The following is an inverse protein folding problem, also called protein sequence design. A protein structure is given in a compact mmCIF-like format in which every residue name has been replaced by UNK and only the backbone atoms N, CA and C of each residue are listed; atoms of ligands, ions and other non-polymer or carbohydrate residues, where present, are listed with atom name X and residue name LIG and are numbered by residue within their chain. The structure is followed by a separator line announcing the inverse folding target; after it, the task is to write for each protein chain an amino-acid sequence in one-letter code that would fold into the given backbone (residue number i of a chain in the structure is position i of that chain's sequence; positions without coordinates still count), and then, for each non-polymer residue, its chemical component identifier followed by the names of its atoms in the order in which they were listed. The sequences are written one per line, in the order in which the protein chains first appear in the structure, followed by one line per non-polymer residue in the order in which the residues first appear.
data_IF_906824209465
#
_entry.id   IF_906824209465
#
_cell.length_a   1.000
_cell.length_b   1.000
_cell.length_c   1.000
_cell.angle_alpha   90.00
_cell.angle_beta   90.00
_cell.angle_gamma   90.00
#
_symmetry.space_group_name_H-M   'P 1'
#
loop_
_entity.id
_entity.type
_entity.pdbx_description
1 polymer ?
#
# COMPACT_ATOMS: atom_id res chain seq x y z
N UNK A 1 -1.70 28.44 44.97
CA UNK A 1 -2.68 28.04 44.24
C UNK A 1 -2.45 29.19 43.16
N UNK A 2 -1.93 28.59 42.16
CA UNK A 2 -2.34 28.15 41.23
C UNK A 2 -1.34 27.94 39.92
N UNK A 3 -0.75 26.28 40.19
CA UNK A 3 0.08 25.56 39.16
C UNK A 3 -0.78 25.38 37.70
N UNK A 4 -1.08 26.36 37.40
CA UNK A 4 -1.87 25.95 35.70
C UNK A 4 -1.55 27.34 34.55
N UNK A 5 -0.18 26.89 34.10
CA UNK A 5 0.29 27.96 33.22
C UNK A 5 1.41 27.39 32.16
N UNK A 6 1.29 25.78 32.29
CA UNK A 6 2.37 25.01 31.27
C UNK A 6 1.43 24.03 30.83
N UNK A 7 0.43 24.13 30.04
CA UNK A 7 -0.32 23.28 29.31
C UNK A 7 -0.66 24.02 27.98
N UNK A 8 -0.03 24.90 27.10
CA UNK A 8 0.41 25.68 25.93
C UNK A 8 1.09 24.14 25.00
N UNK A 9 0.21 23.76 24.19
CA UNK A 9 0.48 23.72 22.94
C UNK A 9 2.32 23.07 22.67
N UNK A 10 2.05 21.10 22.80
CA UNK A 10 2.63 20.40 22.33
C UNK A 10 1.60 19.47 21.12
N UNK A 11 0.74 20.57 20.56
CA UNK A 11 0.24 19.72 19.32
C UNK A 11 1.77 19.75 18.62
N UNK A 12 2.58 18.34 18.97
CA UNK A 12 3.27 17.38 18.11
C UNK A 12 2.16 17.47 16.48
N UNK A 13 2.28 18.40 15.59
CA UNK A 13 1.59 17.98 14.26
C UNK A 13 1.89 16.76 14.03
N UNK A 14 1.47 15.64 14.42
CA UNK A 14 1.71 14.12 13.71
C UNK A 14 1.06 14.94 12.58
N UNK A 15 1.76 14.79 11.54
CA UNK A 15 2.07 15.33 10.11
C UNK A 15 1.68 13.81 9.70
N UNK A 16 0.64 13.35 9.85
CA UNK A 16 -0.10 11.79 8.68
C UNK A 16 0.85 12.29 7.61
N UNK A 17 1.77 11.27 7.31
CA UNK A 17 2.49 11.04 5.87
C UNK A 17 1.74 10.73 4.91
N UNK A 18 0.63 11.53 4.51
CA UNK A 18 -0.19 10.85 3.43
C UNK A 18 0.09 10.92 2.39
N UNK A 19 0.08 10.56 1.17
CA UNK A 19 0.24 9.90 -0.05
C UNK A 19 1.15 11.33 -0.41
N UNK A 20 1.98 11.18 -1.86
CA UNK A 20 2.94 11.96 -2.66
C UNK A 20 1.41 12.54 -3.93
N UNK A 21 1.20 13.49 -4.26
CA UNK A 21 0.53 14.06 -4.92
C UNK A 21 0.53 12.63 -6.66
N UNK A 22 1.99 12.72 -6.64
CA UNK A 22 2.62 11.94 -7.70
C UNK A 22 2.31 10.22 -7.33
N UNK A 23 1.69 9.70 -6.24
CA UNK A 23 1.81 8.40 -5.79
C UNK A 23 0.73 8.51 -5.76
N UNK A 24 -0.51 9.21 -5.35
CA UNK A 24 -1.93 9.39 -5.56
C UNK A 24 -2.60 9.31 -7.04
N UNK A 25 -1.88 10.09 -7.43
CA UNK A 25 -2.09 10.16 -9.37
C UNK A 25 -1.38 8.86 -9.83
N UNK A 26 -0.61 8.53 -9.39
CA UNK A 26 -0.20 6.67 -9.99
C UNK A 26 -1.29 5.67 -9.62
N UNK A 27 -1.51 5.70 -8.04
CA UNK A 27 -2.93 5.00 -8.12
C UNK A 27 -3.81 5.52 -8.42
N UNK A 28 -4.21 6.69 -8.70
CA UNK A 28 -5.68 6.65 -9.66
C UNK A 28 -5.80 6.18 -10.83
N UNK A 29 -4.50 5.84 -11.69
CA UNK A 29 -4.44 6.04 -13.47
C UNK A 29 -4.49 4.32 -13.34
N UNK A 30 -3.37 3.69 -12.60
CA UNK A 30 -3.58 2.35 -12.13
C UNK A 30 -5.13 1.46 -12.23
N UNK A 31 -5.55 2.21 -10.94
CA UNK A 31 -6.49 1.37 -10.49
C UNK A 31 -7.23 1.66 -11.80
N UNK A 32 -7.78 3.30 -12.25
CA UNK A 32 -8.90 3.07 -13.42
C UNK A 32 -8.54 1.83 -14.53
N UNK A 33 -7.34 1.46 -14.72
CA UNK A 33 -7.25 0.40 -15.56
C UNK A 33 -7.35 -0.82 -15.30
N UNK A 34 -7.30 -0.85 -13.87
CA UNK A 34 -7.81 -2.22 -13.41
C UNK A 34 -9.40 -2.40 -13.09
N UNK A 35 -9.65 -1.42 -13.12
CA UNK A 35 -11.61 -1.80 -13.20
C UNK A 35 -12.01 -1.57 -14.94
N UNK A 36 -11.08 -1.16 -15.49
CA UNK A 36 -11.68 -1.52 -17.16
C UNK A 36 -11.42 -2.85 -17.61
N UNK A 37 -10.27 -3.17 -17.47
CA UNK A 37 -9.45 -5.09 -17.45
C UNK A 37 -10.14 -6.07 -16.73
N UNK A 38 -10.88 -5.85 -15.31
CA UNK A 38 -11.48 -7.19 -14.49
C UNK A 38 -12.79 -6.14 -14.93
N UNK A 39 -13.53 -5.51 -15.58
CA UNK A 39 -14.93 -5.17 -15.79
C UNK A 39 -15.49 -5.15 -14.42
N UNK A 40 -14.83 -4.22 -13.33
CA UNK A 40 -15.33 -3.92 -11.80
C UNK A 40 -16.37 -2.49 -11.94
N UNK A 41 -17.56 -2.26 -11.69
CA UNK A 41 -18.68 -1.19 -11.47
C UNK A 41 -17.83 -0.60 -11.42
N UNK A 42 -17.73 1.05 -11.99
CA UNK A 42 -17.16 2.44 -11.11
C UNK A 42 -17.45 2.64 -9.60
N UNK A 43 -18.49 1.99 -9.50
CA UNK A 43 -19.27 2.79 -8.08
C UNK A 43 -18.52 1.44 -7.17
N UNK A 44 -18.00 0.50 -7.05
CA UNK A 44 -17.18 -0.57 -6.30
C UNK A 44 -16.27 0.60 -5.87
N UNK A 45 -15.97 -0.09 -4.10
CA UNK A 45 -15.43 0.46 -3.00
C UNK A 45 -14.08 -0.34 -3.18
N UNK A 46 -13.16 -1.14 -3.85
CA UNK A 46 -12.19 -2.13 -4.15
C UNK A 46 -11.06 -1.35 -3.43
N UNK A 47 -10.88 -0.09 -4.81
CA UNK A 47 -9.70 0.57 -4.71
C UNK A 47 -9.64 0.90 -3.15
N UNK A 48 -10.96 1.83 -2.42
CA UNK A 48 -10.36 2.30 -1.13
C UNK A 48 -10.25 1.77 -0.04
N UNK A 49 -10.78 0.17 -0.57
CA UNK A 49 -10.02 -1.22 0.58
C UNK A 49 -9.01 -1.48 0.42
N UNK A 50 -8.37 -1.30 -0.75
CA UNK A 50 -7.32 -1.98 -0.66
C UNK A 50 -6.28 -0.93 -0.33
N UNK A 51 -6.70 0.48 -0.88
CA UNK A 51 -5.43 1.41 -0.53
C UNK A 51 -5.32 1.57 1.05
N UNK A 52 -6.42 1.64 1.62
CA UNK A 52 -6.47 1.92 3.06
C UNK A 52 -6.65 0.61 4.11
N UNK A 53 -6.52 -0.90 3.02
CA UNK A 53 -6.41 -2.70 3.89
C UNK A 53 -7.53 -2.17 4.85
N UNK A 54 -9.20 -1.85 4.65
CA UNK A 54 -10.26 -2.03 5.10
C UNK A 54 -10.66 -3.02 4.75
N UNK A 55 -11.42 -4.01 5.52
CA UNK A 55 -12.10 -5.36 4.81
C UNK A 55 -11.06 -5.82 4.15
N UNK A 56 -10.20 -6.04 3.62
CA UNK A 56 -9.40 -6.98 2.71
C UNK A 56 -9.64 -8.70 3.15
N UNK A 57 -10.36 -9.21 2.57
CA UNK A 57 -10.45 -10.58 2.42
C UNK A 57 -10.21 -10.87 1.30
N UNK A 58 -9.81 -12.79 1.43
CA UNK A 58 -9.03 -13.76 0.47
C UNK A 58 -9.63 -13.64 -0.73
N UNK A 59 -10.80 -12.85 -1.18
CA UNK A 59 -11.91 -12.83 -2.51
C UNK A 59 -10.72 -12.47 -3.87
N UNK A 60 -11.46 -13.85 -4.36
CA UNK A 60 -10.25 -14.01 -6.02
C UNK A 60 -10.29 -12.66 -6.62
N UNK A 61 -11.41 -11.63 -6.62
CA UNK A 61 -11.51 -10.06 -7.26
C UNK A 61 -10.54 -9.44 -6.76
N UNK A 62 -10.28 -9.34 -5.20
CA UNK A 62 -9.24 -8.29 -4.31
C UNK A 62 -7.86 -8.74 -4.80
N UNK A 63 -7.09 -10.27 -4.72
CA UNK A 63 -6.30 -10.55 -5.59
C UNK A 63 -5.63 -10.39 -6.66
N UNK A 64 -6.81 -10.30 -7.62
CA UNK A 64 -7.20 -10.24 -9.17
C UNK A 64 -6.31 -8.43 -8.82
N UNK A 65 -7.47 -7.85 -8.35
CA UNK A 65 -7.27 -6.02 -8.30
C UNK A 65 -5.57 -5.85 -7.79
N UNK A 66 -4.97 -6.89 -6.73
CA UNK A 66 -4.01 -6.75 -6.03
C UNK A 66 -2.87 -7.17 -7.26
N UNK A 67 -2.96 -7.83 -8.01
CA UNK A 67 -1.88 -8.27 -9.33
C UNK A 67 -1.59 -7.35 -10.11
N UNK A 68 -3.46 -6.50 -10.51
CA UNK A 68 -3.28 -6.05 -11.71
C UNK A 68 -2.82 -4.89 -11.77
N UNK A 69 -2.85 -4.12 -10.48
CA UNK A 69 -1.85 -2.65 -9.62
C UNK A 69 -0.29 -3.20 -9.58
N UNK A 70 -0.32 -3.80 -8.98
CA UNK A 70 1.17 -4.74 -9.07
C UNK A 70 1.77 -4.69 -10.30
N UNK A 71 1.27 -5.65 -10.94
CA UNK A 71 1.76 -5.34 -12.58
C UNK A 71 2.05 -4.09 -13.42
N UNK A 72 1.32 -2.98 -13.19
CA UNK A 72 1.01 -2.18 -14.18
C UNK A 72 2.27 -1.31 -13.06
N UNK A 73 2.18 -1.26 -11.46
CA UNK A 73 3.15 -0.31 -11.04
C UNK A 73 5.07 -1.01 -11.49
N UNK A 74 4.91 -2.24 -12.08
CA UNK A 74 6.05 -2.85 -12.80
C UNK A 74 6.64 -3.12 -10.77
N UNK A 75 6.00 -3.20 -9.76
CA UNK A 75 6.11 -4.70 -8.71
C UNK A 75 5.96 -5.90 -8.51
N UNK A 76 5.89 -6.81 -9.63
CA UNK A 76 5.91 -8.10 -9.70
C UNK A 76 6.52 -8.36 -11.38
N UNK A 77 7.00 -8.88 -11.64
CA UNK A 77 7.55 -9.39 -13.21
C UNK A 77 6.28 -10.27 -13.48
N UNK A 78 6.94 -10.79 -14.78
CA UNK A 78 6.16 -12.05 -16.02
C UNK A 78 6.21 -13.47 -14.67
N UNK A 79 6.95 -13.71 -14.29
CA UNK A 79 7.83 -14.84 -13.36
C UNK A 79 6.97 -14.67 -11.99
N UNK A 80 6.56 -13.68 -11.52
CA UNK A 80 5.42 -13.74 -10.16
C UNK A 80 7.16 -13.04 -9.43
N UNK A 81 8.00 -12.70 -9.29
CA UNK A 81 9.09 -12.26 -8.83
C UNK A 81 8.77 -10.41 -8.13
N UNK A 82 8.87 -10.02 -6.98
CA UNK A 82 8.84 -8.80 -6.46
C UNK A 82 10.10 -8.13 -6.84
N UNK A 83 9.84 -6.70 -7.36
CA UNK A 83 10.87 -6.18 -7.67
C UNK A 83 10.98 -5.09 -6.39
N UNK A 84 11.96 -5.29 -5.54
CA UNK A 84 11.93 -4.80 -4.63
C UNK A 84 12.49 -3.20 -4.50
N UNK A 85 12.90 -2.93 -5.29
CA UNK A 85 14.21 -1.94 -5.83
C UNK A 85 12.81 -0.60 -6.27
N UNK A 86 11.87 -0.67 -7.11
CA UNK A 86 10.84 -0.18 -7.72
C UNK A 86 9.65 0.13 -6.48
N UNK A 87 9.84 -0.73 -5.81
CA UNK A 87 8.75 -0.96 -4.38
C UNK A 87 9.38 0.18 -3.26
N UNK A 88 10.30 0.17 -3.18
CA UNK A 88 11.30 0.71 -2.14
C UNK A 88 10.86 2.61 -2.30
N UNK A 89 11.44 2.79 -3.64
CA UNK A 89 11.98 3.88 -4.56
C UNK A 89 10.02 4.48 -4.36
N UNK A 90 9.52 3.40 -4.84
CA UNK A 90 7.71 4.07 -5.31
C UNK A 90 7.54 5.02 -3.43
N UNK A 91 7.56 3.94 -2.41
CA UNK A 91 6.94 4.64 -0.94
C UNK A 91 8.50 5.74 -0.15
N UNK A 92 9.56 5.72 -0.72
CA UNK A 92 10.50 6.12 -0.72
C UNK A 92 10.39 7.98 -0.31
N UNK A 93 9.70 8.05 -1.72
CA UNK A 93 8.95 9.49 -1.90
C UNK A 93 8.20 10.37 -0.66
N UNK A 94 7.71 9.84 0.00
CA UNK A 94 7.29 9.93 1.69
C UNK A 94 7.52 9.40 2.82
N UNK A 95 8.00 8.60 2.57
CA UNK A 95 8.13 7.55 3.73
C UNK A 95 9.96 7.25 4.15
N UNK A 96 10.53 7.27 5.50
CA UNK A 96 11.38 6.48 5.30
C UNK A 96 12.02 5.55 4.77
N UNK A 97 12.80 5.69 4.17
CA UNK A 97 13.50 5.10 3.14
C UNK A 97 13.79 3.21 3.59
N UNK A 98 14.70 2.96 4.83
CA UNK A 98 14.74 2.01 5.78
C UNK A 98 13.87 1.76 6.48
N UNK A 99 13.20 2.37 6.80
CA UNK A 99 11.79 1.77 7.23
C UNK A 99 10.96 1.00 6.13
N UNK A 100 10.54 1.58 4.66
CA UNK A 100 9.97 0.92 3.64
C UNK A 100 11.35 -0.34 3.41
N UNK A 101 12.76 -0.35 3.16
CA UNK A 101 13.13 -1.41 2.80
C UNK A 101 13.27 -2.15 3.75
N UNK A 102 12.84 -1.95 5.30
CA UNK A 102 12.84 -3.28 6.48
C UNK A 102 11.58 -4.09 6.24
N UNK A 103 10.39 -3.20 5.80
CA UNK A 103 8.81 -4.01 5.18
C UNK A 103 8.88 -4.44 4.51
N UNK A 104 9.35 -4.06 3.46
CA UNK A 104 9.26 -4.68 1.77
C UNK A 104 10.45 -6.04 1.69
N UNK A 105 11.75 -5.78 2.37
CA UNK A 105 12.27 -7.21 2.81
C UNK A 105 11.63 -8.25 3.39
N UNK A 106 10.89 -7.85 4.14
CA UNK A 106 10.47 -9.15 5.30
C UNK A 106 8.88 -9.63 4.62
N UNK A 107 8.17 -8.94 3.86
CA UNK A 107 6.78 -8.93 3.55
C UNK A 107 7.11 -9.64 2.06
N UNK A 108 8.38 -9.68 1.17
CA UNK A 108 8.46 -10.27 0.21
C UNK A 108 8.74 -11.66 0.25
N UNK A 109 8.91 -12.23 1.42
CA UNK A 109 9.23 -13.60 1.78
C UNK A 109 8.08 -14.35 2.42
N UNK A 110 7.12 -13.47 2.60
CA UNK A 110 5.15 -14.41 2.71
C UNK A 110 4.97 -14.91 2.00
N UNK A 111 5.46 -15.23 0.77
CA UNK A 111 5.37 -16.47 -0.34
C UNK A 111 3.46 -16.64 -0.54
N UNK A 112 3.53 -17.97 -1.52
CA UNK A 112 1.95 -18.22 -1.23
C UNK A 112 1.77 -19.49 -2.72
N UNK A 113 0.56 -20.22 -2.56
CA UNK A 113 0.76 -21.59 -3.69
C UNK A 113 0.43 -20.64 -5.34
N UNK A 114 -0.24 -19.44 -5.09
CA UNK A 114 0.20 -18.65 -6.52
C UNK A 114 0.79 -17.53 -6.43
N UNK A 115 0.56 -16.87 -7.86
CA UNK A 115 1.02 -15.93 -8.08
C UNK A 115 -0.05 -14.39 -7.43
N UNK A 116 -1.49 -14.64 -7.27
CA UNK A 116 -2.42 -14.07 -6.22
C UNK A 116 -2.12 -14.18 -5.05
N UNK A 117 -1.41 -15.91 -4.32
CA UNK A 117 -1.69 -16.03 -3.01
C UNK A 117 -0.63 -14.71 -2.64
N UNK A 118 1.05 -14.99 -3.22
CA UNK A 118 1.90 -14.02 -3.42
C UNK A 118 1.25 -12.37 -2.97
N UNK A 119 0.93 -11.99 -4.12
CA UNK A 119 0.54 -10.65 -3.88
C UNK A 119 -0.21 -10.02 -2.91
N UNK A 120 -1.13 -11.41 -2.70
CA UNK A 120 -2.06 -10.14 -1.12
C UNK A 120 -1.39 -10.82 0.07
N UNK A 121 -0.76 -11.83 -0.09
CA UNK A 121 0.61 -11.62 1.19
C UNK A 121 1.20 -10.90 1.75
N UNK A 122 1.71 -10.09 0.44
CA UNK A 122 2.74 -8.93 0.87
C UNK A 122 2.21 -8.08 1.04
N UNK A 123 0.47 -7.61 0.51
CA UNK A 123 -0.09 -6.51 0.69
C UNK A 123 -0.20 -6.72 2.32
N UNK A 124 -1.24 -8.00 2.81
CA UNK A 124 -1.24 -8.27 4.14
C UNK A 124 -0.38 -7.63 5.22
N UNK A 125 1.34 -8.56 4.44
CA UNK A 125 2.44 -8.19 5.61
C UNK A 125 2.79 -7.32 5.34
N UNK A 126 2.48 -6.03 4.34
CA UNK A 126 3.17 -4.60 4.10
C UNK A 126 2.06 -3.89 5.05
N UNK A 127 0.89 -3.66 5.53
CA UNK A 127 -0.12 -2.84 6.10
C UNK A 127 0.04 -3.23 7.67
N UNK A 128 0.47 -4.83 7.88
CA UNK A 128 0.68 -5.27 9.38
C UNK A 128 1.98 -4.35 10.01
N UNK A 129 3.10 -4.51 8.97
CA UNK A 129 4.40 -4.46 9.88
C UNK A 129 5.33 -3.12 9.45
N UNK A 130 3.98 -2.20 8.15
CA UNK A 130 4.61 -0.57 7.92
C UNK A 130 4.51 -0.07 9.07
N UNK A 131 5.16 0.98 9.65
CA UNK A 131 5.37 1.34 11.22
C UNK A 131 4.66 3.51 10.30
N UNK A 132 4.30 3.42 9.36
CA UNK A 132 3.83 4.83 9.29
C UNK A 132 2.20 4.73 8.74
N UNK A 133 1.95 5.73 9.16
CA UNK A 133 0.28 6.38 9.16
C UNK A 133 0.00 6.33 7.20
N UNK A 134 -1.04 6.18 6.75
CA UNK A 134 -1.56 6.73 5.98
C UNK A 134 -2.85 7.66 6.10
#
# INVERSE_FOLDING_TARGET
MTRILLVLALILHICFADYSKYQLDTFKDISMQCYRNLGIPEDSDILQRIEYNRNITEDPLIKEFLLCGQKLLGWIDTDGNFQNETIIRFFSDRYDAEQVKEVVELCVLSGGETVLDKVYNFHQCYFKHKKYAL
#
